data_IF_793084371997
#
_entry.id   IF_793084371997
#
_cell.length_a   1.000
_cell.length_b   1.000
_cell.length_c   1.000
_cell.angle_alpha   90.00
_cell.angle_beta   90.00
_cell.angle_gamma   90.00
#
_symmetry.space_group_name_H-M   'P 1'
#
loop_
_entity.id
_entity.type
_entity.pdbx_description
1 polymer ?
#
# COMPACT_ATOMS: atom_id res chain seq x y z
N UNK A 1 13.48 -26.21 -7.20
CA UNK A 1 12.29 -25.40 -7.89
C UNK A 1 11.89 -24.11 -7.75
N UNK A 2 11.75 -23.83 -6.56
CA UNK A 2 11.22 -22.30 -6.55
C UNK A 2 12.63 -21.21 -6.10
N UNK A 3 13.53 -21.92 -5.60
CA UNK A 3 14.81 -20.93 -5.62
C UNK A 3 15.50 -20.97 -7.47
N UNK A 4 15.55 -22.00 -7.76
CA UNK A 4 16.16 -21.73 -9.17
C UNK A 4 15.13 -21.06 -10.39
N UNK A 5 13.99 -20.62 -10.27
CA UNK A 5 12.93 -19.60 -10.83
C UNK A 5 12.79 -18.36 -10.49
N UNK A 6 13.80 -17.77 -9.15
CA UNK A 6 13.79 -16.75 -8.21
C UNK A 6 15.20 -16.82 -8.66
N UNK A 7 16.24 -17.25 -9.14
CA UNK A 7 17.43 -16.84 -9.14
C UNK A 7 17.21 -16.13 -10.93
N UNK A 8 16.45 -17.22 -11.59
CA UNK A 8 16.57 -16.88 -12.93
C UNK A 8 15.96 -15.19 -12.98
N UNK A 9 14.59 -15.31 -12.45
CA UNK A 9 14.14 -14.05 -12.75
C UNK A 9 14.50 -12.78 -12.06
N UNK A 10 15.38 -13.24 -10.57
CA UNK A 10 16.31 -11.61 -9.87
C UNK A 10 17.44 -12.02 -10.46
N UNK A 11 17.78 -12.21 -11.69
CA UNK A 11 19.54 -12.30 -11.59
C UNK A 11 19.29 -11.29 -12.37
N UNK A 12 20.80 -10.20 -12.30
CA UNK A 12 20.84 -9.11 -13.18
C UNK A 12 21.14 -9.48 -14.74
N UNK A 13 19.69 -9.10 -15.55
CA UNK A 13 19.56 -9.07 -16.50
C UNK A 13 18.24 -9.63 -16.98
N UNK A 14 18.07 -9.59 -18.46
CA UNK A 14 16.96 -9.98 -18.93
C UNK A 14 16.48 -11.39 -19.07
N UNK A 15 16.35 -12.39 -18.52
CA UNK A 15 15.89 -13.52 -18.72
C UNK A 15 15.88 -14.59 -20.35
N UNK A 16 17.08 -15.45 -21.00
CA UNK A 16 16.97 -15.83 -21.83
C UNK A 16 15.84 -16.70 -22.36
N UNK A 17 15.77 -17.47 -23.65
CA UNK A 17 14.95 -17.59 -24.30
C UNK A 17 14.78 -18.99 -23.37
N UNK A 18 15.87 -19.63 -23.35
CA UNK A 18 16.39 -21.01 -22.20
C UNK A 18 15.76 -21.20 -21.20
N UNK A 19 16.37 -19.89 -20.45
CA UNK A 19 16.00 -19.73 -19.29
C UNK A 19 14.02 -19.74 -18.76
N UNK A 20 13.41 -19.00 -19.48
CA UNK A 20 12.24 -18.72 -19.67
C UNK A 20 11.73 -20.32 -19.97
N UNK A 21 11.98 -20.90 -21.03
CA UNK A 21 11.92 -22.39 -21.35
C UNK A 21 12.53 -23.43 -19.53
N UNK A 22 13.16 -22.90 -19.18
CA UNK A 22 13.66 -23.69 -17.53
C UNK A 22 11.89 -23.90 -16.49
N UNK A 23 11.48 -22.38 -16.96
CA UNK A 23 10.49 -21.88 -15.93
C UNK A 23 9.52 -22.92 -16.13
N UNK A 24 8.92 -22.52 -17.37
CA UNK A 24 7.79 -23.49 -18.36
C UNK A 24 8.00 -25.29 -17.88
N UNK A 25 8.86 -25.46 -17.57
CA UNK A 25 9.33 -27.00 -17.53
C UNK A 25 9.39 -27.08 -16.63
N UNK A 26 9.48 -26.44 -15.38
CA UNK A 26 9.44 -26.68 -13.85
C UNK A 26 8.18 -26.64 -13.10
N UNK A 27 7.00 -25.55 -14.46
CA UNK A 27 5.60 -25.02 -14.12
C UNK A 27 4.95 -26.50 -14.85
N UNK A 28 5.15 -27.02 -16.17
CA UNK A 28 4.89 -28.38 -16.21
C UNK A 28 4.50 -29.65 -15.25
N UNK A 29 6.08 -29.56 -14.79
CA UNK A 29 6.09 -30.68 -13.38
C UNK A 29 5.49 -30.63 -11.98
N UNK A 30 4.98 -29.18 -11.67
CA UNK A 30 4.68 -28.33 -10.42
C UNK A 30 3.16 -28.77 -10.61
N UNK A 31 2.20 -28.19 -11.39
CA UNK A 31 1.25 -27.39 -11.42
C UNK A 31 0.46 -28.75 -11.34
N UNK A 32 0.21 -30.08 -11.75
CA UNK A 32 -0.57 -30.88 -11.44
C UNK A 32 -0.53 -31.43 -9.77
N UNK A 33 0.84 -31.47 -9.14
CA UNK A 33 1.11 -31.45 -8.07
C UNK A 33 0.60 -30.22 -6.86
N UNK A 34 0.26 -29.34 -7.61
CA UNK A 34 0.08 -28.13 -7.10
C UNK A 34 -1.42 -28.03 -6.66
N UNK A 35 -2.32 -28.73 -8.14
CA UNK A 35 -3.65 -28.70 -7.64
C UNK A 35 -4.07 -29.97 -6.76
N UNK A 36 -3.50 -30.78 -6.96
CA UNK A 36 -3.46 -32.32 -6.00
C UNK A 36 -3.51 -31.51 -4.35
N UNK A 37 -2.48 -30.58 -3.69
CA UNK A 37 -1.98 -29.95 -2.71
C UNK A 37 -2.81 -28.98 -2.19
N UNK A 38 -3.25 -28.56 -3.06
CA UNK A 38 -4.85 -27.22 -2.76
C UNK A 38 -5.58 -28.12 -2.49
N UNK A 39 -6.05 -28.95 -3.13
CA UNK A 39 -7.51 -29.75 -2.90
C UNK A 39 -7.42 -30.52 -1.64
N UNK A 40 -6.14 -30.77 -1.44
CA UNK A 40 -5.52 -31.83 -0.44
C UNK A 40 -5.66 -30.60 1.32
N UNK A 41 -4.95 -29.43 0.93
CA UNK A 41 -5.21 -28.54 2.10
C UNK A 41 -7.08 -27.73 2.01
N UNK A 42 -7.34 -27.68 1.31
CA UNK A 42 -8.76 -27.41 1.16
C UNK A 42 -9.73 -28.29 1.96
N UNK A 43 -9.48 -29.64 1.89
CA UNK A 43 -10.13 -30.45 2.55
C UNK A 43 -9.89 -30.56 3.85
N UNK A 44 -8.76 -30.35 4.74
CA UNK A 44 -7.94 -29.77 5.79
C UNK A 44 -8.61 -28.60 6.67
N UNK A 45 -8.64 -27.93 6.02
CA UNK A 45 -9.35 -26.27 6.24
C UNK A 45 -11.07 -26.70 6.47
N UNK A 46 -11.37 -27.62 5.90
CA UNK A 46 -12.90 -27.73 6.31
C UNK A 46 -13.20 -28.84 7.70
N UNK A 47 -11.84 -29.81 7.55
CA UNK A 47 -12.24 -31.05 8.94
C UNK A 47 -11.15 -30.84 9.86
N UNK A 48 -9.54 -29.77 9.84
CA UNK A 48 -8.83 -30.54 11.03
C UNK A 48 -8.83 -29.31 11.59
N UNK A 49 -8.78 -27.57 11.08
CA UNK A 49 -8.14 -26.55 11.38
C UNK A 49 -9.28 -26.20 12.24
N UNK A 50 -9.32 -26.20 13.72
CA UNK A 50 -10.77 -25.50 14.04
C UNK A 50 -10.54 -24.13 14.43
N UNK A 51 -9.55 -23.39 14.82
CA UNK A 51 -8.90 -22.25 15.14
C UNK A 51 -7.80 -21.24 14.60
N UNK A 52 -7.90 -21.38 13.40
CA UNK A 52 -6.79 -21.10 12.31
C UNK A 52 -5.76 -21.14 12.33
N UNK A 53 -5.23 -21.92 13.24
CA UNK A 53 -3.98 -22.97 13.20
C UNK A 53 -3.38 -22.71 11.41
N UNK A 54 -3.70 -23.48 10.70
CA UNK A 54 -3.59 -23.37 9.24
C UNK A 54 -2.78 -22.19 8.55
N UNK A 55 -3.22 -20.88 9.07
CA UNK A 55 -2.97 -19.81 8.20
C UNK A 55 -1.35 -19.27 8.33
N UNK A 56 -1.22 -19.03 9.51
CA UNK A 56 0.87 -19.12 9.38
C UNK A 56 1.51 -20.26 8.84
N UNK A 57 0.70 -21.60 9.16
CA UNK A 57 1.44 -22.87 9.07
C UNK A 57 1.47 -23.40 7.33
N UNK A 58 0.42 -23.17 6.71
CA UNK A 58 0.60 -23.45 5.26
C UNK A 58 1.62 -22.36 4.47
N UNK A 59 2.18 -21.67 5.36
CA UNK A 59 3.42 -21.25 3.99
C UNK A 59 4.74 -22.52 4.14
N UNK A 60 4.25 -23.01 5.03
CA UNK A 60 5.48 -24.62 4.82
C UNK A 60 5.00 -25.36 3.96
N UNK A 61 3.73 -25.19 3.94
CA UNK A 61 3.48 -26.66 2.78
C UNK A 61 3.41 -26.59 1.14
N UNK A 62 4.08 -27.35 0.89
CA UNK A 62 4.37 -27.41 -0.78
C UNK A 62 3.69 -26.30 -1.09
N UNK A 63 2.32 -26.61 -1.51
CA UNK A 63 1.59 -26.04 -2.27
C UNK A 63 1.96 -24.33 -1.96
N UNK A 64 2.20 -23.89 -1.41
CA UNK A 64 2.76 -22.55 -1.40
C UNK A 64 4.02 -21.87 -1.91
N UNK A 65 4.73 -22.61 -1.91
CA UNK A 65 6.20 -22.66 -2.91
C UNK A 65 5.64 -23.09 -4.13
N UNK A 66 4.74 -23.91 -5.05
CA UNK A 66 4.05 -24.02 -5.95
C UNK A 66 3.27 -23.11 -6.17
N UNK A 67 2.26 -22.76 -5.37
CA UNK A 67 1.71 -21.12 -5.76
C UNK A 67 2.69 -19.61 -6.17
N UNK A 68 3.87 -20.03 -6.23
CA UNK A 68 4.59 -18.90 -5.76
C UNK A 68 5.16 -18.95 -7.97
N UNK A 69 5.52 -20.48 -8.05
CA UNK A 69 6.01 -20.53 -9.31
C UNK A 69 4.76 -20.74 -10.49
N UNK A 70 3.27 -20.77 -9.60
CA UNK A 70 2.49 -20.62 -10.47
C UNK A 70 2.63 -19.39 -11.00
N UNK A 71 2.28 -18.53 -9.74
CA UNK A 71 2.39 -16.76 -10.20
C UNK A 71 3.86 -16.28 -11.45
N UNK A 72 4.78 -16.72 -11.11
CA UNK A 72 6.17 -17.05 -12.18
C UNK A 72 6.09 -17.27 -13.45
N UNK A 73 5.54 -18.55 -13.74
CA UNK A 73 5.07 -18.61 -14.74
C UNK A 73 4.31 -17.92 -15.58
N UNK A 74 3.20 -17.56 -15.04
CA UNK A 74 2.51 -16.95 -15.66
C UNK A 74 2.83 -15.13 -16.45
N UNK A 75 4.25 -14.83 -15.87
CA UNK A 75 4.88 -13.84 -16.23
C UNK A 75 6.05 -14.13 -17.80
N UNK A 76 6.10 -15.62 -17.70
CA UNK A 76 6.68 -16.18 -19.25
C UNK A 76 5.51 -16.36 -20.05
N UNK A 77 4.69 -16.67 -20.01
CA UNK A 77 3.53 -16.66 -20.75
C UNK A 77 2.87 -15.03 -21.41
N UNK A 78 3.13 -14.32 -19.93
CA UNK A 78 2.68 -13.12 -21.16
C UNK A 78 3.79 -12.96 -21.95
N UNK A 79 5.36 -12.79 -21.51
CA UNK A 79 6.11 -12.59 -22.36
C UNK A 79 6.36 -13.22 -24.00
N UNK A 80 5.99 -14.62 -23.78
CA UNK A 80 5.50 -15.48 -25.06
C UNK A 80 3.97 -15.18 -25.66
N UNK A 81 3.44 -14.24 -25.41
CA UNK A 81 2.44 -13.80 -25.55
C UNK A 81 1.33 -14.71 -25.56
N UNK A 82 1.60 -15.98 -25.20
CA UNK A 82 0.31 -17.15 -24.85
C UNK A 82 -0.57 -16.41 -23.69
N UNK A 83 -1.44 -15.07 -23.98
CA UNK A 83 -2.49 -15.21 -23.35
C UNK A 83 -3.60 -15.82 -23.06
N UNK A 84 -3.58 -16.54 -23.79
CA UNK A 84 -4.31 -18.10 -23.41
C UNK A 84 -4.31 -18.98 -21.97
N UNK A 85 -3.04 -19.24 -21.91
CA UNK A 85 -2.36 -20.00 -20.77
C UNK A 85 -2.22 -19.24 -19.53
N UNK A 86 -2.20 -17.36 -19.89
CA UNK A 86 -1.77 -16.91 -18.55
C UNK A 86 -2.98 -16.41 -18.44
N UNK A 87 -3.88 -16.40 -18.92
CA UNK A 87 -5.30 -16.46 -18.38
C UNK A 87 -6.38 -17.79 -17.47
N UNK A 88 -6.15 -18.65 -18.16
CA UNK A 88 -6.26 -20.18 -18.04
C UNK A 88 -5.93 -19.93 -17.02
N UNK A 89 -4.51 -19.85 -16.23
CA UNK A 89 -3.57 -19.60 -14.65
C UNK A 89 -4.16 -18.95 -14.02
N UNK A 90 -4.57 -17.88 -14.61
CA UNK A 90 -5.14 -17.02 -13.87
C UNK A 90 -6.83 -17.01 -12.94
N UNK A 91 -7.11 -17.84 -13.57
CA UNK A 91 -8.32 -18.11 -13.23
C UNK A 91 -8.60 -19.67 -12.28
N UNK A 92 -7.56 -20.26 -12.46
CA UNK A 92 -7.25 -21.30 -11.51
C UNK A 92 -6.52 -20.76 -10.14
N UNK A 93 -5.50 -19.79 -10.47
CA UNK A 93 -4.90 -19.45 -9.48
C UNK A 93 -6.01 -18.55 -8.14
N UNK A 94 -7.19 -17.78 -8.67
CA UNK A 94 -8.39 -16.89 -8.00
C UNK A 94 -9.11 -17.80 -7.57
N UNK A 95 -9.36 -19.17 -8.54
CA UNK A 95 -10.07 -19.84 -7.29
C UNK A 95 -9.93 -20.62 -5.95
N UNK A 96 -8.98 -20.75 -6.28
CA UNK A 96 -8.04 -21.24 -4.18
C UNK A 96 -8.11 -19.67 -3.60
N UNK A 97 -8.53 -20.01 -2.27
CA UNK A 97 -8.29 -19.21 -1.16
C UNK A 97 -7.25 -19.09 -0.37
N UNK A 98 -6.32 -20.29 -0.26
CA UNK A 98 -5.38 -20.71 0.67
C UNK A 98 -3.99 -20.06 0.64
N UNK A 99 -3.71 -19.47 -0.52
CA UNK A 99 -2.31 -19.66 -1.21
C UNK A 99 -2.06 -17.73 -1.40
N UNK A 100 -1.48 -17.08 -1.60
CA UNK A 100 -0.64 -15.61 -1.41
C UNK A 100 -2.32 -14.89 -1.54
N UNK A 101 -2.78 -14.92 -0.82
CA UNK A 101 -3.92 -14.20 -0.79
C UNK A 101 -3.24 -12.69 -1.28
N UNK A 102 -2.54 -12.20 -0.63
CA UNK A 102 -1.61 -10.61 -0.93
C UNK A 102 -1.87 -10.49 -2.38
N UNK A 103 -2.01 -11.30 -3.38
CA UNK A 103 -1.73 -11.26 -5.10
C UNK A 103 -2.77 -11.33 -5.50
N UNK A 104 -3.84 -11.23 -5.08
CA UNK A 104 -5.35 -11.41 -5.26
C UNK A 104 -5.75 -10.15 -6.35
N UNK A 105 -5.25 -9.09 -5.47
CA UNK A 105 -5.92 -7.96 -6.24
C UNK A 105 -4.78 -7.66 -7.41
N UNK A 106 -3.68 -8.30 -7.84
CA UNK A 106 -2.80 -8.12 -8.81
C UNK A 106 -3.03 -9.06 -10.06
N UNK A 107 -3.94 -10.51 -9.38
CA UNK A 107 -4.34 -11.18 -10.30
C UNK A 107 -5.71 -10.67 -10.72
N UNK A 108 -6.29 -10.39 -10.56
CA UNK A 108 -7.92 -9.77 -10.77
C UNK A 108 -7.75 -8.59 -11.60
N UNK A 109 -6.14 -7.58 -11.64
CA UNK A 109 -5.52 -6.23 -12.38
C UNK A 109 -5.32 -6.90 -13.65
N UNK A 110 -4.20 -7.84 -13.25
CA UNK A 110 -3.64 -8.59 -14.75
C UNK A 110 -4.83 -9.96 -15.86
N UNK A 111 -6.16 -10.63 -14.82
CA UNK A 111 -7.11 -10.86 -15.73
C UNK A 111 -8.18 -10.31 -16.39
N UNK A 112 -8.36 -8.94 -15.84
CA UNK A 112 -9.57 -7.95 -16.64
C UNK A 112 -8.37 -7.30 -17.69
N UNK A 113 -7.35 -7.21 -17.69
CA UNK A 113 -6.41 -6.52 -18.87
C UNK A 113 -6.16 -7.17 -19.93
N UNK A 114 -6.30 -8.70 -19.67
CA UNK A 114 -5.97 -9.85 -20.88
C UNK A 114 -7.40 -10.21 -21.46
N UNK A 115 -8.84 -9.81 -20.78
CA UNK A 115 -9.96 -9.94 -21.33
C UNK A 115 -10.10 -8.88 -21.71
N UNK A 116 -10.01 -7.53 -21.78
CA UNK A 116 -9.87 -6.02 -21.63
C UNK A 116 -9.26 -6.20 -24.03
N UNK A 117 -7.94 -6.63 -23.70
CA UNK A 117 -7.15 -6.68 -25.08
C UNK A 117 -7.17 -8.07 -25.55
N UNK A 118 -6.63 -9.09 -25.02
CA UNK A 118 -6.21 -10.05 -25.98
C UNK A 118 -7.46 -11.25 -25.79
N UNK A 119 -8.25 -11.35 -25.13
CA UNK A 119 -9.02 -12.73 -25.41
C UNK A 119 -10.05 -12.71 -26.25
N UNK A 120 -10.66 -11.55 -26.94
CA UNK A 120 -11.50 -11.38 -28.10
C UNK A 120 -10.83 -11.96 -29.21
N UNK A 121 -9.44 -11.68 -29.66
CA UNK A 121 -8.47 -12.54 -30.59
C UNK A 121 -8.59 -13.83 -30.56
N UNK A 122 -8.53 -14.66 -29.45
CA UNK A 122 -8.41 -15.65 -29.33
C UNK A 122 -9.42 -16.64 -29.83
N UNK A 123 -10.49 -16.44 -29.01
CA UNK A 123 -12.07 -16.72 -29.18
C UNK A 123 -12.38 -17.10 -30.29
N UNK A 124 -11.91 -17.29 -31.74
CA UNK A 124 -11.71 -17.75 -32.78
C UNK A 124 -13.77 -17.07 -33.15
N UNK A 125 -13.90 -18.39 -34.03
CA UNK A 125 -14.92 -17.43 -35.19
C UNK A 125 -16.49 -16.65 -34.73
N UNK A 126 -16.44 -15.71 -35.69
CA UNK A 126 -17.77 -15.49 -35.51
C UNK A 126 -17.36 -12.98 -35.73
N UNK A 127 -18.36 -12.43 -35.62
CA UNK A 127 -18.50 -10.69 -35.02
C UNK A 127 -17.12 -10.66 -34.06
N UNK A 128 -15.90 -9.53 -34.88
CA UNK A 128 -14.84 -9.62 -33.57
C UNK A 128 -15.63 -8.15 -32.56
N UNK A 129 -16.13 -7.31 -33.43
CA UNK A 129 -17.22 -6.29 -32.59
C UNK A 129 -18.19 -7.30 -31.45
N UNK A 130 -18.90 -7.57 -31.78
CA UNK A 130 -19.45 -8.91 -30.54
C UNK A 130 -18.38 -9.29 -29.59
N UNK A 131 -17.44 -9.98 -29.81
CA UNK A 131 -16.50 -10.92 -29.18
C UNK A 131 -15.98 -9.45 -28.34
N UNK A 132 -15.41 -8.43 -28.68
CA UNK A 132 -15.07 -7.52 -27.99
C UNK A 132 -15.79 -6.70 -27.04
N UNK A 133 -17.15 -6.57 -26.99
CA UNK A 133 -18.42 -6.44 -26.33
C UNK A 133 -18.22 -7.37 -25.06
N UNK A 134 -18.43 -8.18 -25.57
CA UNK A 134 -18.36 -9.82 -24.36
C UNK A 134 -17.34 -9.67 -23.65
N UNK A 135 -16.09 -9.69 -24.22
CA UNK A 135 -15.00 -10.08 -23.79
C UNK A 135 -14.79 -8.76 -22.46
N UNK A 136 -15.53 -7.32 -22.88
CA UNK A 136 -15.04 -6.42 -22.18
C UNK A 136 -16.63 -6.34 -20.78
N UNK A 137 -17.68 -7.26 -21.36
CA UNK A 137 -18.44 -6.90 -20.16
C UNK A 137 -17.67 -8.31 -19.64
N UNK A 138 -17.01 -9.43 -19.31
CA UNK A 138 -16.61 -10.43 -18.84
C UNK A 138 -15.60 -9.38 -17.55
N UNK A 139 -14.88 -8.49 -18.16
CA UNK A 139 -13.75 -7.71 -17.61
C UNK A 139 -14.25 -6.81 -16.78
N UNK A 140 -15.53 -6.22 -17.00
CA UNK A 140 -16.66 -5.38 -16.10
C UNK A 140 -16.87 -6.65 -14.54
N UNK A 141 -17.26 -7.64 -14.88
CA UNK A 141 -17.46 -8.67 -13.84
C UNK A 141 -16.18 -9.32 -12.84
N UNK A 142 -15.02 -9.21 -14.03
CA UNK A 142 -13.92 -9.27 -13.50
C UNK A 142 -13.10 -8.26 -12.24
N UNK A 143 -13.29 -6.76 -12.93
CA UNK A 143 -13.53 -5.32 -11.68
C UNK A 143 -14.48 -5.58 -10.64
N UNK A 144 -15.58 -6.11 -10.73
CA UNK A 144 -16.82 -5.84 -9.49
C UNK A 144 -16.55 -7.08 -8.79
N UNK A 145 -16.13 -8.32 -9.25
CA UNK A 145 -15.67 -9.50 -8.50
C UNK A 145 -14.49 -8.97 -7.47
N UNK A 146 -13.48 -8.60 -7.94
CA UNK A 146 -12.26 -8.02 -7.73
C UNK A 146 -12.39 -6.84 -6.53
N UNK A 147 -13.05 -6.38 -6.20
CA UNK A 147 -13.43 -4.82 -5.36
C UNK A 147 -14.16 -5.85 -4.17
N UNK A 148 -15.29 -6.51 -4.89
CA UNK A 148 -16.01 -7.60 -3.60
C UNK A 148 -15.13 -8.28 -2.81
N UNK A 149 -13.99 -8.69 -3.42
CA UNK A 149 -13.09 -9.98 -2.89
C UNK A 149 -12.36 -9.10 -1.35
N UNK A 150 -12.84 -9.64 -0.27
CA UNK A 150 -12.09 -9.01 0.96
C UNK A 150 -10.81 -9.38 1.28
N UNK A 151 -10.48 -10.74 0.26
CA UNK A 151 -8.78 -10.39 0.07
C UNK A 151 -7.93 -9.85 -1.20
N UNK A 152 -8.85 -8.91 -1.42
CA UNK A 152 -8.57 -8.13 -2.64
C UNK A 152 -7.98 -6.45 -1.88
N UNK A 153 -6.67 -6.62 -1.55
CA UNK A 153 -6.45 -5.53 -0.96
C UNK A 153 -6.35 -4.11 -1.20
N UNK A 154 -6.69 -3.04 -0.13
CA UNK A 154 -7.15 -1.74 -0.83
C UNK A 154 -6.16 -0.99 -2.15
N UNK A 155 -4.64 -1.23 -1.69
CA UNK A 155 -3.71 -0.33 -2.73
C UNK A 155 -3.93 -1.34 -4.45
N UNK A 156 -5.19 -2.12 -4.10
CA UNK A 156 -5.39 -2.64 -5.76
C UNK A 156 -6.38 -2.50 -5.89
N UNK A 157 -7.68 -1.57 -5.12
CA UNK A 157 -9.00 -1.00 -5.74
C UNK A 157 -8.72 0.00 -6.79
N UNK A 158 -7.98 1.16 -6.79
CA UNK A 158 -7.76 2.32 -7.79
C UNK A 158 -7.69 1.80 -8.91
N UNK A 159 -6.46 1.03 -9.34
CA UNK A 159 -6.52 0.92 -10.57
C UNK A 159 -7.56 -0.16 -10.99
N UNK A 160 -8.30 -1.51 -10.27
CA UNK A 160 -9.32 -1.64 -10.62
C UNK A 160 -10.63 -0.57 -10.99
N UNK A 161 -10.41 -0.22 -10.37
CA UNK A 161 -12.15 1.25 -10.05
C UNK A 161 -11.63 1.74 -11.41
N UNK A 162 -10.58 2.64 -11.74
CA UNK A 162 -9.77 3.19 -13.07
C UNK A 162 -10.17 2.40 -14.39
N UNK A 163 -10.16 0.54 -14.27
CA UNK A 163 -10.58 0.06 -15.21
C UNK A 163 -11.80 -0.16 -15.36
N UNK A 164 -12.40 -0.28 -14.30
CA UNK A 164 -14.01 -0.80 -14.62
C UNK A 164 -14.43 0.81 -15.25
N UNK A 165 -14.39 1.85 -14.71
CA UNK A 165 -14.69 3.10 -15.31
C UNK A 165 -14.72 3.34 -16.89
N UNK A 166 -13.09 2.89 -17.18
CA UNK A 166 -13.33 3.13 -18.52
C UNK A 166 -13.73 1.71 -19.60
N UNK A 167 -13.90 0.88 -18.98
CA UNK A 167 -14.44 -0.01 -19.69
C UNK A 167 -15.90 -0.21 -19.98
N UNK A 168 -16.65 0.79 -18.87
CA UNK A 168 -18.22 1.12 -18.73
C UNK A 168 -18.45 2.35 -20.13
N UNK A 169 -17.51 3.30 -20.10
CA UNK A 169 -17.44 4.30 -21.45
C UNK A 169 -17.31 3.79 -22.33
N UNK A 170 -16.58 2.45 -22.63
CA UNK A 170 -16.47 2.11 -23.84
C UNK A 170 -17.57 0.92 -24.40
N UNK A 171 -18.43 0.68 -23.30
CA UNK A 171 -19.35 0.00 -23.43
C UNK A 171 -20.26 0.30 -23.66
N UNK A 172 -20.61 2.45 -23.45
CA UNK A 172 -21.96 3.22 -23.90
C UNK A 172 -22.31 2.88 -22.64
N UNK A 173 -21.96 2.18 -21.40
CA UNK A 173 -23.36 1.91 -20.16
C UNK A 173 -23.89 3.59 -19.85
N UNK A 174 -25.22 3.66 -20.00
CA UNK A 174 -25.76 4.85 -19.48
C UNK A 174 -25.19 5.62 -18.44
N UNK A 175 -24.68 6.53 -17.80
CA UNK A 175 -24.41 7.49 -17.24
C UNK A 175 -24.55 7.36 -15.21
N UNK A 176 -26.23 7.03 -15.19
CA UNK A 176 -26.93 6.89 -14.10
C UNK A 176 -27.07 5.39 -13.53
N UNK A 177 -26.35 4.26 -14.68
CA UNK A 177 -25.73 2.88 -14.37
C UNK A 177 -24.28 2.76 -14.35
N UNK A 178 -23.70 3.68 -14.75
CA UNK A 178 -21.98 3.66 -14.05
C UNK A 178 -21.81 3.38 -12.16
N UNK A 179 -20.60 2.45 -12.17
CA UNK A 179 -20.60 3.09 -10.97
C UNK A 179 -19.70 4.43 -10.85
N UNK A 180 -20.36 4.67 -9.60
CA UNK A 180 -19.94 6.19 -8.74
C UNK A 180 -19.28 5.83 -7.52
N UNK A 181 -17.41 6.29 -7.78
CA UNK A 181 -17.04 6.37 -6.59
C UNK A 181 -16.55 7.49 -6.21
N UNK A 182 -17.72 8.24 -5.93
CA UNK A 182 -17.54 9.48 -5.56
C UNK A 182 -17.14 10.19 -4.25
N UNK A 183 -16.85 9.07 -3.18
CA UNK A 183 -16.08 9.80 -2.19
C UNK A 183 -14.55 9.15 -1.65
N UNK A 184 -13.99 7.99 -3.12
CA UNK A 184 -12.92 7.82 -3.30
C UNK A 184 -12.42 9.14 -4.43
N UNK A 185 -12.06 9.65 -3.98
CA UNK A 185 -11.76 10.46 -5.52
C UNK A 185 -10.29 9.97 -6.28
N UNK A 186 -10.33 9.84 -7.28
CA UNK A 186 -9.22 9.21 -8.15
C UNK A 186 -8.51 10.67 -8.61
N UNK A 187 -8.57 11.40 -7.58
CA UNK A 187 -7.90 12.72 -7.50
C UNK A 187 -6.49 12.53 -7.81
N UNK A 188 -5.77 13.44 -8.79
CA UNK A 188 -4.49 13.33 -8.44
C UNK A 188 -3.86 14.41 -7.17
N UNK A 189 -2.74 14.18 -7.11
CA UNK A 189 -2.25 14.74 -6.02
C UNK A 189 -2.22 16.75 -6.41
N UNK A 190 -2.53 17.39 -5.28
CA UNK A 190 -1.93 18.49 -5.44
C UNK A 190 -0.39 19.21 -6.21
N UNK A 191 -0.24 19.94 -7.43
CA UNK A 191 1.34 19.97 -7.01
C UNK A 191 1.44 21.19 -7.05
N UNK A 192 2.36 21.34 -6.08
CA UNK A 192 3.00 23.06 -5.30
C UNK A 192 4.35 23.33 -5.50
N UNK A 193 4.88 24.38 -5.64
CA UNK A 193 6.57 24.67 -5.43
C UNK A 193 6.42 25.62 -4.09
N UNK A 194 7.79 24.99 -3.86
CA UNK A 194 8.32 25.83 -2.57
C UNK A 194 9.66 26.29 -3.07
N UNK A 195 10.36 27.38 -2.83
CA UNK A 195 11.43 27.91 -3.19
C UNK A 195 11.95 28.21 -2.17
N UNK A 196 13.85 27.92 -2.60
CA UNK A 196 14.96 28.24 -1.40
C UNK A 196 16.07 28.04 -1.70
N UNK A 197 16.87 28.45 -0.85
CA UNK A 197 18.43 28.87 -1.31
C UNK A 197 19.32 27.32 -1.79
N UNK A 198 19.55 26.68 -2.55
CA UNK A 198 20.79 25.56 -2.28
C UNK A 198 21.75 26.40 -2.25
N UNK A 199 22.62 25.23 -1.45
CA UNK A 199 23.89 25.21 -0.96
C UNK A 199 24.44 24.32 -1.28
N UNK A 200 25.56 24.49 -2.93
CA UNK A 200 26.59 24.27 -3.34
C UNK A 200 27.84 23.80 -2.51
N UNK A 201 28.11 22.19 -2.52
CA UNK A 201 29.77 22.42 -2.34
C UNK A 201 30.36 21.80 -3.11
N UNK A 202 31.28 22.30 -4.14
CA UNK A 202 32.37 21.40 -4.62
C UNK A 202 33.54 20.97 -4.45
N UNK A 203 32.61 19.63 -3.71
CA UNK A 203 33.03 18.42 -3.46
C UNK A 203 33.86 18.03 -4.83
N UNK A 204 35.50 18.50 -5.35
CA UNK A 204 35.89 17.65 -5.85
C UNK A 204 35.98 16.13 -5.52
N UNK A 205 36.19 15.33 -6.42
CA UNK A 205 35.70 14.05 -6.62
C UNK A 205 36.95 13.12 -5.74
N UNK A 206 36.83 12.87 -4.50
CA UNK A 206 38.28 11.92 -4.37
C UNK A 206 38.45 10.76 -4.87
N UNK A 207 39.71 10.54 -5.51
CA UNK A 207 40.16 9.18 -6.62
C UNK A 207 39.37 8.33 -5.38
N UNK A 208 38.37 7.49 -5.78
CA UNK A 208 37.40 6.25 -5.32
C UNK A 208 36.44 6.16 -4.16
N UNK A 209 35.91 7.29 -4.12
CA UNK A 209 34.62 7.59 -3.37
C UNK A 209 33.27 7.06 -4.20
N UNK A 210 32.61 6.44 -4.04
CA UNK A 210 31.19 6.23 -4.48
C UNK A 210 30.82 7.56 -4.41
N UNK A 211 29.50 7.60 -5.50
CA UNK A 211 29.26 8.58 -6.36
C UNK A 211 28.52 9.98 -5.26
N UNK A 212 28.74 10.65 -5.58
CA UNK A 212 28.44 12.14 -4.37
C UNK A 212 27.14 11.95 -4.20
N UNK A 213 27.10 11.96 -2.74
CA UNK A 213 25.67 12.34 -1.83
C UNK A 213 24.43 13.12 -2.83
N UNK A 214 23.34 12.40 -3.40
CA UNK A 214 22.21 12.83 -3.84
C UNK A 214 21.10 13.69 -2.95
N UNK A 215 21.85 13.78 -2.12
CA UNK A 215 21.20 14.52 -0.74
C UNK A 215 21.57 15.76 -1.23
N UNK A 216 20.77 16.70 -1.68
CA UNK A 216 20.66 18.67 -1.77
C UNK A 216 21.13 19.06 -0.40
N UNK A 217 21.97 20.01 -0.21
CA UNK A 217 21.25 21.05 0.93
C UNK A 217 21.04 22.25 0.57
N UNK A 218 20.13 22.73 1.55
CA UNK A 218 19.41 24.12 1.69
C UNK A 218 19.99 25.00 2.69
N UNK A 219 19.60 26.04 2.59
CA UNK A 219 19.54 27.00 3.25
C UNK A 219 17.96 27.28 4.26
N UNK A 220 18.07 26.77 5.65
CA UNK A 220 16.59 26.98 6.22
C UNK A 220 16.22 28.78 6.23
N UNK A 221 16.24 29.38 5.52
CA UNK A 221 15.85 31.09 5.97
C UNK A 221 14.98 31.40 7.08
N UNK A 222 13.97 30.06 6.99
CA UNK A 222 12.55 30.47 8.10
C UNK A 222 12.23 30.11 9.28
N UNK A 223 13.27 28.92 9.62
CA UNK A 223 13.42 28.85 11.24
C UNK A 223 14.61 28.93 11.99
N UNK A 224 15.80 27.90 11.32
CA UNK A 224 16.94 27.75 12.15
C UNK A 224 18.13 29.19 11.72
N UNK A 225 18.19 29.32 9.97
CA UNK A 225 18.93 30.23 9.75
C UNK A 225 20.18 29.36 8.81
N UNK A 226 19.91 27.84 9.33
CA UNK A 226 21.19 27.00 9.34
C UNK A 226 21.10 26.62 7.87
N UNK A 227 21.93 25.35 7.85
CA UNK A 227 21.74 24.24 6.35
C UNK A 227 20.98 23.14 7.13
N UNK A 228 19.97 22.77 6.31
CA UNK A 228 19.27 21.74 5.99
C UNK A 228 18.85 20.71 5.08
N UNK A 229 18.21 19.74 5.16
CA UNK A 229 17.64 19.04 4.03
C UNK A 229 16.68 19.60 3.34
N UNK A 230 16.61 19.47 2.08
CA UNK A 230 15.28 20.07 1.32
C UNK A 230 13.94 19.65 1.93
N UNK A 231 13.65 19.14 2.58
CA UNK A 231 12.39 18.25 3.38
C UNK A 231 12.24 19.11 4.66
N UNK A 232 13.42 19.08 5.45
CA UNK A 232 13.27 20.08 6.46
C UNK A 232 12.81 21.69 5.88
N UNK A 233 13.70 22.26 5.22
CA UNK A 233 13.20 23.39 4.25
C UNK A 233 11.95 23.61 3.87
N UNK A 234 11.26 22.69 3.13
CA UNK A 234 9.87 22.61 2.63
C UNK A 234 8.59 22.40 4.08
N UNK A 235 9.09 21.74 4.93
CA UNK A 235 8.73 21.91 6.67
C UNK A 235 8.61 23.49 7.26
N UNK A 236 9.78 24.13 7.40
CA UNK A 236 10.12 25.18 7.84
C UNK A 236 8.96 26.24 7.23
N UNK A 237 8.89 26.42 5.24
CA UNK A 237 7.89 26.46 5.09
C UNK A 237 7.09 26.76 5.33
N UNK A 238 5.94 25.34 5.36
CA UNK A 238 4.34 25.00 6.00
C UNK A 238 4.05 25.10 7.27
N UNK A 239 5.38 25.88 7.78
CA UNK A 239 5.43 25.98 9.99
C UNK A 239 4.84 26.99 9.58
N UNK A 240 5.17 28.29 8.74
CA UNK A 240 4.79 29.45 8.62
C UNK A 240 3.24 29.36 8.19
N UNK A 241 2.97 28.93 7.27
CA UNK A 241 1.67 28.73 7.11
C UNK A 241 1.11 28.38 8.00
N UNK A 242 1.17 27.87 9.40
CA UNK A 242 0.20 27.31 10.35
C UNK A 242 -0.16 25.76 10.33
N UNK A 243 1.24 25.45 9.83
CA UNK A 243 1.02 23.37 9.82
C UNK A 243 2.49 23.39 10.86
N UNK A 244 1.81 22.41 11.74
CA UNK A 244 2.46 21.21 12.43
C UNK A 244 3.13 20.61 11.49
N UNK A 245 4.29 19.13 11.56
CA UNK A 245 4.23 18.58 10.41
C UNK A 245 5.93 17.73 11.13
N UNK A 246 5.76 16.51 10.57
CA UNK A 246 7.02 15.87 10.99
C UNK A 246 7.44 15.29 9.32
N UNK A 247 8.64 15.14 9.54
CA UNK A 247 9.74 14.36 8.23
C UNK A 247 9.92 12.86 9.27
N UNK A 248 9.32 11.65 8.39
CA UNK A 248 9.36 10.82 8.79
C UNK A 248 9.75 9.11 8.17
N UNK A 249 9.48 9.68 6.75
CA UNK A 249 9.59 8.43 6.13
C UNK A 249 8.35 7.36 6.25
N UNK A 250 7.53 8.01 6.49
CA UNK A 250 6.55 7.07 6.74
C UNK A 250 6.70 6.93 8.43
N UNK A 251 7.24 7.02 9.17
CA UNK A 251 7.62 6.26 10.56
C UNK A 251 6.80 6.41 11.64
N UNK A 252 6.11 7.90 11.22
CA UNK A 252 4.63 8.52 11.56
C UNK A 252 3.59 7.29 11.94
N UNK A 253 3.53 7.26 10.44
CA UNK A 253 1.97 6.10 10.26
C UNK A 253 2.50 5.26 10.94
N UNK A 254 4.12 4.64 10.89
CA UNK A 254 3.99 2.70 11.37
C UNK A 254 3.71 3.22 12.94
N UNK A 255 3.85 3.99 13.56
CA UNK A 255 4.02 4.59 15.32
C UNK A 255 2.37 4.78 15.35
N UNK A 256 1.72 5.21 14.35
CA UNK A 256 0.10 5.42 14.81
C UNK A 256 -0.25 4.00 14.77
N UNK A 257 0.31 3.00 13.54
CA UNK A 257 -0.46 2.13 13.62
C UNK A 257 -0.56 0.99 14.72
N UNK A 258 1.30 1.19 15.39
CA UNK A 258 1.40 0.03 16.20
C UNK A 258 1.12 0.42 17.59
N UNK A 259 0.39 2.14 18.18
CA UNK A 259 -0.28 2.05 19.27
C UNK A 259 -1.97 2.12 18.75
N UNK A 260 -2.38 2.02 17.53
CA UNK A 260 -3.81 2.27 16.84
C UNK A 260 -4.15 0.29 16.91
N UNK A 261 -2.78 -0.74 16.95
CA UNK A 261 -3.36 -2.27 16.60
C UNK A 261 -2.43 -3.02 17.99
N UNK A 262 -2.10 -2.53 18.68
CA UNK A 262 -1.03 -2.80 19.82
C UNK A 262 -1.39 -3.92 19.77
N UNK A 263 -2.63 -4.36 20.76
CA UNK A 263 -3.55 -5.14 21.10
C UNK A 263 -4.15 -6.64 19.89
N UNK A 264 -3.94 -5.90 19.06
CA UNK A 264 -4.31 -6.62 17.39
C UNK A 264 -3.01 -7.77 17.41
N UNK A 265 -1.78 -7.03 17.34
CA UNK A 265 -0.53 -6.88 17.34
C UNK A 265 -0.25 -8.71 18.14
N UNK A 266 -0.54 -8.15 19.50
CA UNK A 266 -0.01 -9.58 20.30
C UNK A 266 -1.12 -10.47 20.61
N UNK A 267 -2.51 -10.31 19.92
CA UNK A 267 -3.05 -10.78 19.92
C UNK A 267 -2.74 -12.55 20.05
N UNK A 268 -3.30 -13.45 20.90
CA UNK A 268 -3.15 -15.04 20.73
C UNK A 268 -2.99 -15.63 19.42
N UNK A 269 -2.32 -15.80 18.73
CA UNK A 269 -2.52 -16.80 17.61
C UNK A 269 -1.56 -17.93 17.63
N UNK A 270 -2.23 -19.25 17.21
CA UNK A 270 -0.84 -20.80 17.11
C UNK A 270 -0.09 -20.35 15.98
N UNK A 271 1.15 -20.41 17.13
CA UNK A 271 2.68 -20.81 15.93
C UNK A 271 3.20 -19.44 15.94
N UNK A 272 2.68 -18.13 16.21
CA UNK A 272 3.03 -17.09 15.46
C UNK A 272 3.92 -16.39 16.97
N UNK A 273 4.29 -16.61 18.09
CA UNK A 273 4.82 -16.05 19.45
C UNK A 273 5.54 -17.30 19.41
N UNK A 274 6.72 -18.02 19.31
CA UNK A 274 7.81 -18.75 20.02
C UNK A 274 8.93 -18.55 20.83
N UNK A 275 8.90 -17.00 20.79
CA UNK A 275 9.95 -16.58 22.12
C UNK A 275 9.27 -15.41 23.15
N UNK A 276 9.20 -15.20 24.02
CA UNK A 276 9.18 -14.19 25.12
C UNK A 276 9.91 -13.05 24.25
N UNK A 277 10.77 -12.71 23.71
CA UNK A 277 11.71 -11.62 22.88
C UNK A 277 11.42 -10.73 21.54
N UNK A 278 9.87 -11.85 20.87
CA UNK A 278 10.10 -11.09 19.90
C UNK A 278 9.08 -9.68 20.09
N UNK A 279 9.08 -8.76 19.30
CA UNK A 279 8.62 -7.50 19.28
C UNK A 279 7.60 -7.82 18.26
N UNK A 280 7.07 -8.29 17.30
CA UNK A 280 6.01 -8.96 16.82
C UNK A 280 5.43 -10.09 16.57
N UNK A 281 4.40 -10.45 16.10
CA UNK A 281 4.17 -11.81 15.93
C UNK A 281 4.78 -11.95 14.15
N UNK A 282 5.41 -13.46 13.82
CA UNK A 282 6.23 -14.37 13.32
C UNK A 282 4.90 -13.67 11.89
N UNK A 283 4.35 -13.71 11.89
CA UNK A 283 2.91 -13.89 10.63
C UNK A 283 3.14 -12.22 10.37
N UNK A 284 3.25 -10.60 10.89
CA UNK A 284 2.79 -9.69 10.34
C UNK A 284 3.54 -9.34 9.13
N UNK A 285 4.75 -9.54 8.67
CA UNK A 285 5.55 -9.77 7.35
C UNK A 285 5.07 -10.52 6.24
N UNK A 286 3.99 -11.20 6.51
CA UNK A 286 3.42 -12.14 5.57
C UNK A 286 1.58 -11.86 4.82
N UNK A 287 0.96 -12.79 4.27
CA UNK A 287 -0.24 -12.52 3.80
C UNK A 287 -1.06 -13.52 4.79
N UNK A 288 -0.80 -14.12 5.77
CA UNK A 288 -1.54 -15.04 6.30
C UNK A 288 -1.65 -13.69 7.82
N UNK A 289 -0.91 -12.61 8.14
CA UNK A 289 -1.70 -11.89 9.27
C UNK A 289 -2.95 -10.93 9.21
N UNK A 290 -3.52 -10.19 7.90
CA UNK A 290 -4.27 -9.99 8.15
C UNK A 290 -5.99 -10.92 8.08
N UNK A 291 -5.62 -12.01 7.34
CA UNK A 291 -7.11 -12.59 7.21
C UNK A 291 -6.84 -13.35 8.52
N UNK A 292 -5.90 -13.64 9.13
CA UNK A 292 -6.32 -14.40 10.56
C UNK A 292 -6.66 -13.85 11.58
N UNK A 293 -6.53 -12.62 11.98
CA UNK A 293 -7.02 -11.45 12.35
C UNK A 293 -8.02 -10.53 12.20
N UNK A 294 -8.41 -11.23 10.45
CA UNK A 294 -9.53 -10.25 9.91
C UNK A 294 -10.89 -10.03 10.99
N UNK A 295 -11.32 -10.41 11.94
CA UNK A 295 -12.36 -9.97 12.45
C UNK A 295 -11.74 -8.83 13.39
N UNK A 296 -10.90 -9.07 14.24
CA UNK A 296 -10.79 -7.83 15.03
C UNK A 296 -9.67 -6.82 14.09
N UNK A 297 -9.26 -6.74 13.25
CA UNK A 297 -8.64 -6.28 12.24
C UNK A 297 -10.01 -5.03 12.03
N UNK A 298 -11.21 -5.92 11.63
CA UNK A 298 -12.58 -4.72 11.30
C UNK A 298 -12.84 -4.12 11.99
N UNK A 299 -13.05 -5.11 13.45
CA UNK A 299 -13.86 -4.00 14.62
C UNK A 299 -12.71 -2.92 14.64
N UNK A 300 -11.40 -3.04 15.30
CA UNK A 300 -10.61 -1.96 15.08
C UNK A 300 -10.77 -0.80 14.41
N UNK A 301 -10.89 -1.18 12.72
CA UNK A 301 -10.91 -0.43 12.10
C UNK A 301 -12.16 0.76 12.51
N UNK A 302 -13.00 -0.24 12.54
CA UNK A 302 -14.87 0.52 12.74
C UNK A 302 -14.46 1.60 13.98
N UNK A 303 -13.86 1.21 15.19
CA UNK A 303 -13.61 1.65 16.31
C UNK A 303 -12.79 2.95 15.98
N UNK A 304 -12.02 3.19 14.92
CA UNK A 304 -11.20 4.05 14.54
C UNK A 304 -11.94 4.69 13.98
N UNK A 305 -12.46 4.60 13.01
CA UNK A 305 -13.63 5.60 12.10
C UNK A 305 -14.66 6.01 12.91
N UNK A 306 -14.69 5.53 14.13
CA UNK A 306 -15.90 6.20 14.73
C UNK A 306 -15.37 7.23 16.06
N UNK A 307 -13.79 7.62 15.95
CA UNK A 307 -13.46 8.96 16.19
C UNK A 307 -12.80 7.81 17.64
N UNK A 308 -12.49 6.95 18.12
CA UNK A 308 -11.99 6.12 19.21
C UNK A 308 -10.32 6.40 19.11
N UNK A 309 -9.71 6.60 17.88
CA UNK A 309 -8.26 6.97 17.59
C UNK A 309 -7.07 7.12 18.92
N UNK A 310 -7.69 8.23 19.61
CA UNK A 310 -7.05 9.45 20.59
C UNK A 310 -6.70 8.48 21.93
N UNK A 311 -8.45 7.76 21.73
CA UNK A 311 -8.46 7.05 23.51
C UNK A 311 -7.39 5.95 23.20
N UNK A 312 -7.16 4.81 22.35
CA UNK A 312 -6.88 3.37 21.88
C UNK A 312 -5.05 4.01 22.30
N UNK A 313 -4.73 5.17 21.59
CA UNK A 313 -3.31 5.85 21.53
C UNK A 313 -2.54 6.11 22.87
N UNK A 314 -3.70 6.84 23.38
CA UNK A 314 -3.37 7.30 25.15
C UNK A 314 -3.03 6.24 26.10
N UNK A 315 -4.48 5.13 25.89
CA UNK A 315 -4.23 4.13 26.64
C UNK A 315 -3.20 2.88 26.47
N UNK A 316 -2.18 2.76 25.21
CA UNK A 316 -1.16 2.20 24.78
C UNK A 316 -0.02 3.12 25.52
N UNK A 317 0.00 4.20 25.06
CA UNK A 317 0.82 4.94 25.75
C UNK A 317 1.28 5.00 27.15
N UNK A 318 0.18 5.34 28.22
CA UNK A 318 -0.15 5.39 28.97
C UNK A 318 0.17 3.66 30.09
N UNK A 319 0.09 2.47 29.34
CA UNK A 319 0.54 1.39 30.10
C UNK A 319 1.73 0.75 29.57
N UNK A 320 2.55 1.63 28.25
CA UNK A 320 3.54 0.79 27.98
C UNK A 320 4.75 1.58 27.87
N UNK A 321 4.68 3.13 27.66
CA UNK A 321 5.62 4.27 27.72
C UNK A 321 6.66 4.30 28.87
N UNK A 322 6.37 4.15 30.02
CA UNK A 322 7.11 3.99 31.05
C UNK A 322 8.15 2.59 30.99
N UNK A 323 7.92 1.90 30.38
CA UNK A 323 8.87 0.18 30.20
C UNK A 323 9.70 0.42 28.83
N UNK A 324 9.53 1.56 27.79
CA UNK A 324 9.65 1.48 26.66
C UNK A 324 9.54 0.10 25.84
N UNK A 325 8.52 -0.40 26.16
CA UNK A 325 8.04 -1.39 25.20
C UNK A 325 8.61 -1.95 23.84
N UNK A 326 9.25 -2.61 23.39
CA UNK A 326 9.66 -2.88 22.01
C UNK A 326 8.85 -3.35 21.13
N UNK A 327 8.15 -2.35 20.36
CA UNK A 327 6.90 -3.19 19.45
C UNK A 327 7.34 -2.62 18.05
N UNK A 328 7.16 -3.33 16.61
CA UNK A 328 7.62 -3.10 15.40
C UNK A 328 7.22 -1.61 14.71
N UNK A 329 8.00 -0.96 14.61
CA UNK A 329 7.26 0.44 13.97
C UNK A 329 7.18 1.24 14.31
N UNK A 330 7.00 0.97 16.47
CA UNK A 330 6.75 2.11 17.39
C UNK A 330 8.14 2.48 17.85
N UNK A 331 7.84 4.40 17.54
CA UNK A 331 9.05 5.16 18.20
C UNK A 331 8.34 5.74 19.01
N UNK A 332 9.27 5.47 20.46
CA UNK A 332 8.65 6.33 21.75
C UNK A 332 9.05 7.87 21.96
N UNK A 333 9.67 8.41 21.12
CA UNK A 333 10.77 9.64 20.93
C UNK A 333 9.81 10.38 19.99
N UNK A 334 8.37 10.10 19.88
CA UNK A 334 7.32 11.22 19.23
C UNK A 334 6.28 11.52 20.38
N UNK A 335 6.11 13.19 20.72
CA UNK A 335 5.50 13.47 21.55
C UNK A 335 4.19 12.68 21.04
N UNK A 336 3.78 12.88 22.52
CA UNK A 336 2.07 11.46 22.38
C UNK A 336 0.74 12.79 22.31
N UNK A 337 1.25 14.40 22.47
CA UNK A 337 0.26 15.16 22.49
C UNK A 337 0.14 15.42 20.96
N UNK A 338 1.31 15.74 20.26
CA UNK A 338 1.09 15.30 18.76
C UNK A 338 0.81 14.61 18.35
N UNK A 339 0.77 13.29 18.55
CA UNK A 339 0.30 11.97 17.37
C UNK A 339 -1.09 12.30 18.27
N UNK A 340 -1.91 12.76 19.30
CA UNK A 340 -2.87 12.71 19.74
C UNK A 340 -3.44 13.73 19.37
N UNK A 341 -3.40 14.94 18.71
CA UNK A 341 -3.66 15.77 18.18
C UNK A 341 -3.91 15.74 16.42
N UNK A 342 -3.00 15.14 15.84
CA UNK A 342 -2.48 14.49 14.53
C UNK A 342 -3.95 13.23 14.33
N UNK A 343 -3.99 12.79 15.21
CA UNK A 343 -5.22 11.47 15.30
C UNK A 343 -6.60 12.02 15.29
N UNK A 344 -6.32 13.47 15.86
CA UNK A 344 -8.20 14.27 16.02
C UNK A 344 -8.06 15.03 14.52
N UNK A 345 -6.78 15.55 13.93
CA UNK A 345 -7.12 16.04 12.46
C UNK A 345 -7.47 14.99 11.49
N UNK A 346 -7.24 13.48 11.43
CA UNK A 346 -8.08 12.91 10.65
C UNK A 346 -9.45 12.53 10.58
N UNK A 347 -10.37 12.44 9.41
CA UNK A 347 -11.24 12.00 9.50
C UNK A 347 -11.33 10.30 9.50
N UNK A 348 -11.98 9.96 10.93
CA UNK A 348 -11.41 8.99 11.16
C UNK A 348 -11.46 7.35 9.93
N UNK A 349 -12.52 7.59 9.04
CA UNK A 349 -12.60 7.01 8.14
C UNK A 349 -11.27 6.36 7.08
N UNK A 350 -10.94 7.86 7.07
CA UNK A 350 -9.39 8.01 6.81
C UNK A 350 -8.34 7.39 7.50
N UNK A 351 -8.29 7.54 8.61
CA UNK A 351 -7.04 7.02 9.16
C UNK A 351 -7.37 5.33 8.99
N UNK A 352 -8.35 4.98 9.54
CA UNK A 352 -9.26 3.63 9.66
C UNK A 352 -8.21 3.23 7.95
N UNK A 353 -8.61 3.57 6.98
CA UNK A 353 -8.44 3.40 5.52
C UNK A 353 -6.43 3.27 5.60
N UNK A 354 -5.86 4.31 6.36
CA UNK A 354 -4.08 3.96 6.06
C UNK A 354 -3.74 2.42 6.89
N UNK A 355 -4.51 2.54 8.31
CA UNK A 355 -4.38 1.31 9.02
C UNK A 355 -4.50 0.20 8.19
N UNK A 356 -5.82 -0.05 7.56
CA UNK A 356 -6.06 -0.99 6.83
C UNK A 356 -4.77 -1.53 5.53
N UNK A 357 -4.47 -0.61 5.49
CA UNK A 357 -3.27 -1.23 4.22
C UNK A 357 -1.97 -1.07 4.80
N UNK A 358 -1.63 -0.58 6.09
CA UNK A 358 -0.57 -1.16 7.14
C UNK A 358 -0.97 -2.63 7.17
N UNK A 359 -2.27 -2.89 7.89
CA UNK A 359 -2.43 -4.25 8.32
C UNK A 359 -2.61 -5.25 6.89
N UNK A 360 -2.67 -4.96 5.92
CA UNK A 360 -2.74 -5.96 4.91
C UNK A 360 -1.47 -6.30 4.13
N UNK A 361 -0.61 -4.77 3.99
CA UNK A 361 0.53 -4.83 3.22
C UNK A 361 1.66 -4.17 4.02
N UNK A 362 1.97 -4.60 5.60
CA UNK A 362 2.98 -4.26 6.25
C UNK A 362 4.58 -4.26 5.91
N UNK A 363 4.83 -5.75 5.67
CA UNK A 363 6.46 -5.61 4.41
C UNK A 363 6.57 -4.82 3.59
N UNK A 364 5.58 -4.87 2.87
CA UNK A 364 5.85 -3.69 1.38
C UNK A 364 5.30 -2.39 1.65
N UNK A 365 4.40 -1.93 2.55
CA UNK A 365 3.75 -0.41 2.31
C UNK A 365 4.59 0.05 4.19
N UNK A 366 5.58 -0.29 4.89
CA UNK A 366 5.92 0.36 5.92
C UNK A 366 7.13 1.44 4.83
N UNK A 367 7.41 1.46 3.41
CA UNK A 367 7.94 2.60 2.35
C UNK A 367 7.12 2.80 1.68
N UNK A 368 7.69 4.07 1.17
CA UNK A 368 6.75 5.09 0.00
C UNK A 368 5.73 5.69 0.52
N UNK A 369 5.24 5.70 1.58
CA UNK A 369 4.80 6.78 2.82
C UNK A 369 5.16 8.53 2.19
N UNK A 370 4.54 9.22 1.87
CA UNK A 370 5.26 10.75 1.62
C UNK A 370 6.39 11.40 2.92
N UNK A 371 6.92 11.88 2.29
CA UNK A 371 8.19 12.35 3.09
C UNK A 371 7.43 13.23 4.75
N UNK A 372 6.54 13.84 4.36
CA UNK A 372 5.74 15.03 5.35
C UNK A 372 4.48 14.33 5.53
N UNK A 373 4.00 14.40 7.08
CA UNK A 373 2.78 14.60 7.27
C UNK A 373 3.07 15.40 8.12
N UNK A 374 1.35 16.50 7.54
CA UNK A 374 1.22 18.25 8.09
C UNK A 374 -0.20 17.87 8.62
N UNK A 375 -0.43 18.65 9.49
CA UNK A 375 -1.48 19.12 10.23
C UNK A 375 -2.03 20.20 10.77
N UNK A 376 -2.80 20.55 11.35
CA UNK A 376 -3.52 21.70 11.61
C UNK A 376 -4.64 21.69 12.51
N UNK A 377 -5.00 22.24 13.71
CA UNK A 377 -6.37 22.12 14.29
C UNK A 377 -7.22 22.58 13.84
N UNK A 378 -8.46 23.22 14.12
CA UNK A 378 -9.30 24.14 14.06
C UNK A 378 -9.61 24.62 15.61
N UNK A 379 -9.17 24.16 16.74
CA UNK A 379 -9.47 24.20 18.01
C UNK A 379 -9.34 25.81 18.28
N UNK A 380 -8.20 26.18 17.68
CA UNK A 380 -7.82 27.50 17.67
C UNK A 380 -8.11 28.90 16.83
N UNK A 381 -9.90 28.35 16.13
CA UNK A 381 -10.04 29.81 15.10
C UNK A 381 -11.52 30.08 15.92
N UNK A 382 -11.28 31.02 16.68
CA UNK A 382 -12.50 31.76 17.47
C UNK A 382 -13.89 32.43 16.20
N UNK A 383 -14.49 31.75 15.66
CA UNK A 383 -15.56 32.42 15.04
C UNK A 383 -16.63 31.26 14.93
N UNK A 384 -17.53 31.51 13.96
CA UNK A 384 -18.79 30.29 13.71
C UNK A 384 -18.58 29.45 13.11
N UNK A 385 -17.46 28.63 12.77
CA UNK A 385 -17.18 27.69 12.09
C UNK A 385 -17.02 26.69 13.25
N UNK A 386 -16.76 26.79 14.47
CA UNK A 386 -17.02 25.64 16.08
C UNK A 386 -18.20 25.77 15.81
N UNK A 387 -19.62 26.20 15.28
CA UNK A 387 -20.68 25.56 15.36
C UNK A 387 -20.92 24.39 14.28
N UNK A 388 -20.55 24.45 13.16
CA UNK A 388 -20.78 23.29 12.24
C UNK A 388 -19.82 21.95 12.78
N UNK A 389 -18.63 22.17 13.65
CA UNK A 389 -17.46 20.83 13.89
C UNK A 389 -18.23 19.86 15.33
N UNK A 390 -19.32 21.11 15.95
CA UNK A 390 -19.70 20.14 17.16
C UNK A 390 -20.93 19.42 16.45
N UNK A 391 -21.51 19.63 15.30
CA UNK A 391 -22.41 19.05 14.80
C UNK A 391 -21.83 17.43 14.17
N UNK A 392 -20.59 17.22 13.94
CA UNK A 392 -20.26 16.47 12.66
C UNK A 392 -20.34 15.41 13.58
N UNK A 393 -20.45 13.78 13.15
CA UNK A 393 -20.89 12.55 13.28
C UNK A 393 -19.49 12.59 14.37
N UNK A 394 -19.73 10.90 14.60
CA UNK A 394 -18.57 10.09 15.48
C UNK A 394 -17.41 10.33 14.52
N UNK A 395 -16.49 10.33 14.55
CA UNK A 395 -14.97 10.34 13.62
C UNK A 395 -14.61 11.39 13.18
N UNK A 396 -15.73 12.53 12.92
CA UNK A 396 -15.54 14.18 12.03
C UNK A 396 -13.73 14.41 12.54
N UNK A 397 -13.11 14.69 11.30
CA UNK A 397 -12.23 15.60 11.21
C UNK A 397 -12.24 16.88 12.03
N UNK A 398 -11.08 16.90 13.37
CA UNK A 398 -11.23 18.42 13.87
C UNK A 398 -10.05 19.31 13.66
N UNK A 399 -9.68 18.84 12.29
CA UNK A 399 -8.46 19.71 11.91
C UNK A 399 -8.07 19.05 10.48
N UNK A 400 -7.17 19.68 9.46
CA UNK A 400 -7.09 19.35 8.30
C UNK A 400 -5.53 18.68 8.38
N UNK A 401 -5.78 17.33 8.05
CA UNK A 401 -4.01 16.19 7.52
C UNK A 401 -3.91 16.58 5.65
N UNK A 402 -2.43 16.71 5.74
CA UNK A 402 -1.80 16.46 4.25
C UNK A 402 -0.90 15.94 4.36
N UNK A 403 -0.50 15.20 3.66
CA UNK A 403 0.72 14.22 3.03
C UNK A 403 1.30 15.10 2.04
N UNK A 404 2.39 15.30 2.22
CA UNK A 404 3.50 15.98 0.80
C UNK A 404 4.15 14.73 0.76
N UNK A 405 4.73 14.86 -0.24
CA UNK A 405 6.13 14.20 -0.98
C UNK A 405 7.30 15.45 -1.75
N UNK A 406 8.01 15.09 -1.10
CA UNK A 406 9.41 16.49 -1.67
C UNK A 406 9.89 16.32 -2.67
N UNK A 407 10.05 16.55 -4.00
CA UNK A 407 10.89 16.17 -4.89
C UNK A 407 11.66 17.30 -5.46
N UNK A 408 12.69 17.18 -6.00
CA UNK A 408 13.81 18.10 -6.36
C UNK A 408 13.61 18.09 -8.04
N UNK A 409 14.27 19.03 -8.26
CA UNK A 409 13.63 19.54 -10.14
C UNK A 409 14.34 17.87 -10.79
N UNK A 410 15.12 17.20 -10.90
CA UNK A 410 15.36 15.80 -11.24
C UNK A 410 14.63 14.50 -10.65
N UNK A 411 13.98 14.48 -9.76
CA UNK A 411 13.63 13.52 -8.90
C UNK A 411 12.22 13.06 -9.36
N UNK A 412 11.71 11.65 -9.94
CA UNK A 412 10.53 11.03 -10.10
C UNK A 412 9.94 10.53 -8.55
N UNK A 413 8.53 10.25 -8.88
CA UNK A 413 7.54 9.66 -8.00
C UNK A 413 8.12 7.72 -8.27
N UNK A 414 8.27 6.76 -7.05
CA UNK A 414 8.70 5.74 -7.33
C UNK A 414 7.35 5.09 -7.42
N UNK A 415 6.64 3.37 -7.93
CA UNK A 415 5.59 3.18 -8.56
C UNK A 415 5.10 3.19 -6.43
N UNK A 416 5.65 2.73 -5.87
CA UNK A 416 5.19 2.36 -3.93
C UNK A 416 4.62 3.97 -3.62
N UNK A 417 5.31 5.24 -4.27
CA UNK A 417 4.57 6.54 -3.65
C UNK A 417 3.50 6.97 -4.54
N UNK A 418 3.30 6.12 -5.79
CA UNK A 418 1.93 6.49 -6.40
C UNK A 418 1.38 5.64 -5.82
N UNK A 419 1.31 4.62 -5.37
CA UNK A 419 -0.30 3.58 -4.79
C UNK A 419 -0.07 4.40 -3.20
N UNK A 420 0.49 4.74 -2.24
CA UNK A 420 0.23 5.70 -1.30
C UNK A 420 -0.72 6.59 -1.88
N UNK A 421 0.04 7.49 -2.52
CA UNK A 421 -0.99 8.43 -3.03
C UNK A 421 -2.06 8.18 -3.10
N UNK A 422 -2.71 7.02 -4.49
CA UNK A 422 -3.98 6.77 -4.47
C UNK A 422 -5.04 6.17 -3.49
N UNK A 423 -4.02 5.55 -2.34
CA UNK A 423 -4.56 4.90 -1.00
C UNK A 423 -5.21 6.71 -0.38
N UNK A 424 -4.20 7.37 0.01
CA UNK A 424 -4.65 8.65 0.91
C UNK A 424 -5.55 9.32 0.26
N UNK A 425 -5.06 9.95 -0.86
CA UNK A 425 -6.09 9.91 -1.84
C UNK A 425 -7.58 9.68 -1.72
N UNK A 426 -7.56 8.18 -1.83
CA UNK A 426 -9.07 7.55 -2.13
C UNK A 426 -9.29 7.34 -1.09
N UNK A 427 -8.77 7.40 0.42
CA UNK A 427 -9.25 8.03 1.47
C UNK A 427 -9.65 9.13 2.48
N UNK A 428 -9.86 10.05 0.91
CA UNK A 428 -10.34 11.46 1.50
C UNK A 428 -9.17 12.36 1.88
N UNK A 429 -8.16 11.71 2.56
CA UNK A 429 -6.86 13.10 2.76
C UNK A 429 -6.41 13.71 1.57
N UNK A 430 -5.95 14.70 1.52
CA UNK A 430 -5.02 15.86 1.13
C UNK A 430 -3.46 15.35 0.68
N UNK A 431 -3.62 14.94 -0.44
CA UNK A 431 -1.69 14.87 -0.76
C UNK A 431 -1.54 15.93 -1.88
N UNK A 432 0.00 16.46 -1.16
CA UNK A 432 0.44 17.15 -2.24
C UNK A 432 1.86 16.46 -2.38
N UNK A 433 2.00 17.32 -4.15
CA UNK A 433 3.39 17.12 -5.00
C UNK A 433 4.41 18.13 -4.19
N UNK A 434 5.56 18.31 -4.22
CA UNK A 434 6.14 19.49 -3.51
C UNK A 434 7.34 19.62 -4.21
N UNK A 435 7.25 20.20 -5.19
CA UNK A 435 8.65 20.91 -6.16
C UNK A 435 9.36 22.07 -5.46
N UNK A 436 10.28 21.83 -4.49
CA UNK A 436 11.50 22.32 -4.33
C UNK A 436 12.42 22.34 -5.32
N UNK A 437 12.29 24.04 -5.53
CA UNK A 437 12.94 24.33 -6.23
C UNK A 437 13.70 26.14 -5.81
N UNK A 438 15.53 25.38 -6.67
CA UNK A 438 16.32 26.76 -5.71
C UNK A 438 15.94 28.41 -7.02
N UNK A 439 15.55 29.01 -5.88
CA UNK A 439 15.53 30.77 -6.51
C UNK A 439 17.08 31.38 -6.45
N UNK A 440 18.20 30.78 -5.95
CA UNK A 440 18.99 30.77 -5.34
C UNK A 440 20.11 29.78 -5.57
N UNK A 441 21.07 29.91 -6.11
CA UNK A 441 22.15 28.52 -5.57
C UNK A 441 23.44 29.45 -5.06
N UNK A 442 23.97 29.00 -4.00
CA UNK A 442 25.10 29.68 -3.14
C UNK A 442 25.97 28.43 -3.24
N UNK A 443 27.54 28.81 -3.57
CA UNK A 443 28.13 28.27 -3.82
C UNK A 443 28.99 28.68 -1.91
N UNK A 444 29.37 27.29 -1.47
CA UNK A 444 29.60 27.39 -0.21
C UNK A 444 31.22 26.23 -0.26
N UNK A 445 32.07 27.02 0.44
CA UNK A 445 33.41 26.18 0.27
C UNK A 445 33.64 25.08 1.25
#
# INVERSE_FOLDING_TARGET
>A
MEAEVDNILESNGTPSEADLQKIVNIFERTHPRWQRFVAEELQKERTVYEMGEGAYLRRFNPAHSYTRIMHKAMYVFGRRKEHGREHGLLAELLKQKLFHLARRGAWYQRKALLEEHYMAKLDGDGDVEHRKRQWRQIAVTTCETGLQDPDCHLIHHYDLQKRLLKLEKKLRIPRRLQHDFGHVRLASPVEMTVEGIQLKRDLAPKAGAQAASTKTIWLDELDSGGECSVEEMCLSHFRRQGWKGYHAEGGVVRTLFAHLFYDVLFLYMPNVFQTAYQTCPLDLHTDAFFPARASEINHRLVEIANGEGERLLREVWEREHGRRTSVVGLNWDFDVDDLAELVRCFEGSALSAICKVMAQEYRRRGGGVPDLVLWRSHEGEEGEERGHAAEAGPGAARGQVMFAEVKSANDRLSDTQRVWMHVLTGAGVRVALCNAVAKEVREVD
#
